data_IF_707474392176
#
_entry.id   IF_707474392176
#
_cell.length_a   1.000
_cell.length_b   1.000
_cell.length_c   1.000
_cell.angle_alpha   90.00
_cell.angle_beta   90.00
_cell.angle_gamma   90.00
#
_symmetry.space_group_name_H-M   'P 1'
#
loop_
_entity.id
_entity.type
_entity.pdbx_description
1 polymer ?
#
# COMPACT_ATOMS: atom_id res chain seq x y z
N UNK A 1 -9.44 -10.54 50.18
CA UNK A 1 -10.91 -9.66 49.09
C UNK A 1 -9.50 -9.37 48.17
N UNK A 2 -9.55 -9.73 46.71
CA UNK A 2 -8.24 -9.45 45.75
C UNK A 2 -9.18 -8.59 44.69
N UNK A 3 -8.02 -7.56 44.31
CA UNK A 3 -9.00 -6.06 43.61
C UNK A 3 -8.70 -6.78 42.49
N UNK A 4 -9.72 -7.25 41.59
CA UNK A 4 -10.03 -7.40 40.14
C UNK A 4 -9.10 -6.08 39.60
N UNK A 5 -8.30 -6.92 38.70
CA UNK A 5 -7.69 -5.60 37.48
C UNK A 5 -8.71 -4.80 36.91
N UNK A 6 -8.67 -3.71 36.36
CA UNK A 6 -9.38 -3.20 35.28
C UNK A 6 -8.97 -4.00 34.06
N UNK A 7 -9.74 -4.80 33.22
CA UNK A 7 -9.02 -5.36 31.82
C UNK A 7 -9.72 -3.72 31.31
N UNK A 8 -8.55 -3.02 30.71
CA UNK A 8 -8.55 -2.22 30.15
C UNK A 8 -8.81 -2.58 28.45
N UNK A 9 -9.84 -2.59 27.96
CA UNK A 9 -10.32 -2.53 26.67
C UNK A 9 -9.12 -1.78 25.69
N UNK A 10 -8.43 -2.95 25.14
CA UNK A 10 -7.86 -2.00 24.18
C UNK A 10 -8.48 -1.35 23.28
N UNK A 11 -8.32 0.01 22.84
CA UNK A 11 -8.98 0.85 21.70
C UNK A 11 -8.84 -0.23 20.92
N UNK A 12 -10.05 -0.03 19.91
CA UNK A 12 -9.69 -0.74 18.55
C UNK A 12 -9.39 0.54 17.68
N UNK A 13 -8.16 0.23 16.78
CA UNK A 13 -7.04 1.14 16.17
C UNK A 13 -8.27 1.79 15.12
N UNK A 14 -9.75 1.58 14.76
CA UNK A 14 -10.05 2.39 13.86
C UNK A 14 -11.82 3.49 14.67
N UNK A 15 -12.05 3.98 13.73
CA UNK A 15 -13.29 4.81 13.99
C UNK A 15 -14.53 3.81 14.10
N UNK A 16 -14.62 3.46 13.44
CA UNK A 16 -15.68 2.69 13.02
C UNK A 16 -15.69 1.07 12.74
N UNK A 17 -16.26 0.03 13.45
CA UNK A 17 -16.19 -1.54 12.71
C UNK A 17 -17.36 -2.03 12.47
N UNK A 18 -17.27 -2.48 11.22
CA UNK A 18 -17.97 -2.79 9.93
C UNK A 18 -18.47 -4.28 10.18
N UNK A 19 -19.57 -4.60 11.08
CA UNK A 19 -19.77 -6.39 10.88
C UNK A 19 -20.95 -6.78 9.85
N UNK A 20 -21.83 -5.60 9.60
CA UNK A 20 -23.36 -6.12 8.45
C UNK A 20 -22.72 -6.09 7.63
N UNK A 21 -23.38 -7.40 7.27
CA UNK A 21 -23.25 -8.12 5.45
C UNK A 21 -23.89 -7.26 4.65
N UNK A 22 -24.65 -6.54 4.79
CA UNK A 22 -25.22 -5.79 3.79
C UNK A 22 -24.13 -4.56 3.34
N UNK A 23 -23.66 -3.64 4.55
CA UNK A 23 -22.73 -2.49 4.46
C UNK A 23 -22.01 -3.44 3.83
N UNK A 24 -20.99 -4.89 4.34
CA UNK A 24 -19.76 -5.00 3.73
C UNK A 24 -19.84 -5.46 1.76
N UNK A 25 -21.29 -5.51 1.56
CA UNK A 25 -21.47 -5.80 0.08
C UNK A 25 -21.45 -4.20 -0.36
N UNK A 26 -22.44 -3.22 0.08
CA UNK A 26 -22.45 -1.91 -0.30
C UNK A 26 -20.88 -1.24 -0.59
N UNK A 27 -19.90 -1.40 0.62
CA UNK A 27 -19.06 -1.18 -0.05
C UNK A 27 -18.01 -1.61 -0.79
N UNK A 28 -18.28 -3.24 -0.97
CA UNK A 28 -17.73 -4.03 -1.85
C UNK A 28 -17.76 -3.48 -3.05
N UNK A 29 -19.07 -3.46 -3.20
CA UNK A 29 -19.93 -3.08 -4.50
C UNK A 29 -19.33 -1.38 -5.36
N UNK A 30 -19.86 -0.79 -4.67
CA UNK A 30 -18.77 0.39 -4.37
C UNK A 30 -17.67 0.99 -5.10
N UNK A 31 -16.60 -0.12 -4.42
CA UNK A 31 -15.05 0.06 -4.62
C UNK A 31 -15.19 -0.88 -6.14
N UNK A 32 -15.64 -1.86 -6.51
CA UNK A 32 -15.64 -2.15 -7.77
C UNK A 32 -16.70 -1.19 -8.91
N UNK A 33 -17.61 -1.03 -8.76
CA UNK A 33 -18.73 -0.03 -9.64
C UNK A 33 -17.91 1.43 -9.96
N UNK A 34 -16.77 1.96 -8.66
CA UNK A 34 -15.92 3.32 -8.70
C UNK A 34 -14.41 2.33 -9.95
N UNK A 35 -13.97 1.69 -9.58
CA UNK A 35 -12.92 1.18 -10.35
C UNK A 35 -11.83 1.76 -9.22
N UNK A 36 -12.30 1.49 -8.22
CA UNK A 36 -11.48 2.12 -6.72
C UNK A 36 -10.28 1.59 -6.69
N UNK A 37 -8.75 2.11 -6.30
CA UNK A 37 -7.81 1.17 -6.32
C UNK A 37 -7.75 0.46 -5.08
N UNK A 38 -7.13 -0.42 -4.41
CA UNK A 38 -6.74 -1.75 -3.68
C UNK A 38 -5.47 -1.66 -3.11
N UNK A 39 -5.03 -1.23 -2.19
CA UNK A 39 -3.75 -1.61 -1.28
C UNK A 39 -3.97 -3.01 -1.31
N UNK A 40 -3.01 -4.10 -0.95
CA UNK A 40 -2.66 -5.34 -0.53
C UNK A 40 -1.70 -5.32 0.10
N UNK A 41 -1.55 -5.56 1.56
CA UNK A 41 -0.08 -6.11 2.44
C UNK A 41 -0.42 -7.53 2.68
N UNK A 42 0.43 -8.59 2.63
CA UNK A 42 0.64 -9.63 2.96
C UNK A 42 1.32 -9.60 4.58
N UNK A 43 0.45 -9.93 5.58
CA UNK A 43 1.14 -10.20 6.84
C UNK A 43 1.34 -8.88 7.38
N UNK A 44 2.48 -8.95 8.15
CA UNK A 44 3.03 -7.82 8.04
C UNK A 44 4.21 -7.18 7.30
N UNK A 45 4.54 -7.96 5.99
CA UNK A 45 5.35 -7.33 4.96
C UNK A 45 5.11 -5.32 4.96
N UNK A 46 6.75 -5.13 4.97
CA UNK A 46 6.16 -3.56 4.54
C UNK A 46 6.13 -3.28 3.06
N UNK A 47 5.95 -4.66 2.48
CA UNK A 47 5.68 -4.32 1.21
C UNK A 47 3.94 -3.98 0.60
N UNK A 48 3.64 -3.29 -0.01
CA UNK A 48 2.27 -2.82 -0.71
C UNK A 48 2.18 -3.38 -2.41
N UNK A 49 1.35 -3.66 -2.30
CA UNK A 49 1.08 -3.92 -3.66
C UNK A 49 -0.40 -3.77 -4.22
N UNK A 50 -0.54 -3.11 -5.37
CA UNK A 50 -1.43 -2.52 -5.97
C UNK A 50 -2.44 -3.60 -6.76
N UNK A 51 -3.56 -3.24 -6.41
CA UNK A 51 -4.82 -4.64 -7.70
C UNK A 51 -6.37 -3.28 -7.77
N UNK A 52 -7.49 -3.93 -7.89
CA UNK A 52 -8.38 -3.04 -8.67
C UNK A 52 -9.73 -4.61 -8.24
N UNK A 53 -10.91 -4.33 -7.87
CA UNK A 53 -11.56 -5.13 -7.85
C UNK A 53 -12.27 -5.65 -9.20
N UNK A 54 -12.17 -7.06 -9.38
CA UNK A 54 -12.76 -7.35 -10.71
C UNK A 54 -14.06 -8.45 -10.53
N UNK A 55 -14.92 -8.02 -11.42
CA UNK A 55 -16.11 -8.99 -11.39
C UNK A 55 -15.80 -10.33 -11.62
N UNK A 56 -17.06 -11.01 -10.53
CA UNK A 56 -16.85 -12.28 -10.52
C UNK A 56 -16.95 -13.18 -12.19
N UNK A 57 -15.83 -13.90 -12.40
CA UNK A 57 -16.07 -15.03 -13.72
C UNK A 57 -17.70 -15.61 -13.81
N UNK A 58 -17.71 -15.81 -15.08
CA UNK A 58 -18.90 -16.00 -15.34
C UNK A 58 -19.17 -17.16 -14.77
N UNK A 59 -20.68 -17.86 -14.59
CA UNK A 59 -20.52 -19.74 -14.09
C UNK A 59 -20.64 -20.11 -15.68
N UNK A 60 -19.67 -20.89 -15.91
CA UNK A 60 -20.01 -21.56 -17.24
C UNK A 60 -21.09 -22.67 -16.84
N UNK A 61 -22.09 -22.83 -16.79
CA UNK A 61 -22.71 -23.55 -16.89
C UNK A 61 -22.54 -24.83 -17.86
N UNK A 62 -21.79 -26.00 -17.49
CA UNK A 62 -21.42 -26.91 -18.66
C UNK A 62 -22.68 -27.67 -18.86
N UNK A 63 -23.42 -27.12 -19.94
CA UNK A 63 -24.62 -27.71 -20.82
C UNK A 63 -23.85 -29.51 -21.01
N UNK A 64 -23.98 -30.20 -20.20
CA UNK A 64 -23.49 -31.69 -20.37
C UNK A 64 -24.08 -32.01 -21.36
N UNK A 65 -24.33 -31.94 -22.59
CA UNK A 65 -24.57 -32.65 -23.67
C UNK A 65 -23.99 -33.32 -24.01
N UNK A 66 -24.06 -34.75 -23.46
CA UNK A 66 -23.32 -35.53 -25.04
C UNK A 66 -23.16 -35.65 -26.03
N UNK A 67 -22.73 -36.86 -26.67
CA UNK A 67 -22.43 -37.25 -27.98
C UNK A 67 -22.02 -36.74 -28.83
N UNK A 68 -20.77 -36.92 -29.68
CA UNK A 68 -20.04 -37.68 -29.90
C UNK A 68 -18.77 -37.80 -30.53
N UNK A 69 -17.95 -39.00 -30.50
CA UNK A 69 -16.86 -39.57 -30.95
C UNK A 69 -15.99 -38.48 -31.99
N UNK A 70 -15.17 -38.09 -31.53
CA UNK A 70 -13.34 -38.35 -32.26
C UNK A 70 -12.03 -38.51 -31.91
N UNK A 71 -11.49 -39.03 -32.27
CA UNK A 71 -10.05 -39.77 -31.72
C UNK A 71 -9.03 -38.53 -32.09
N UNK A 72 -8.81 -37.79 -31.33
CA UNK A 72 -7.95 -36.95 -31.52
C UNK A 72 -6.56 -36.43 -30.08
N UNK A 73 -5.61 -37.12 -30.32
CA UNK A 73 -4.27 -36.63 -29.67
C UNK A 73 -4.64 -35.93 -28.25
N UNK A 74 -3.92 -36.42 -27.43
CA UNK A 74 -4.24 -35.51 -26.25
C UNK A 74 -3.39 -34.57 -26.12
N UNK A 75 -3.35 -33.21 -26.29
CA UNK A 75 -2.83 -31.80 -25.69
C UNK A 75 -2.13 -31.99 -24.54
N UNK A 76 -0.84 -31.76 -23.62
CA UNK A 76 -0.87 -32.01 -22.37
C UNK A 76 -1.65 -30.70 -21.57
N UNK A 77 -2.71 -31.86 -20.65
CA UNK A 77 -3.21 -31.28 -20.02
C UNK A 77 -2.73 -30.07 -19.36
N UNK A 78 -3.45 -29.32 -19.52
CA UNK A 78 -3.65 -28.07 -18.60
C UNK A 78 -4.40 -28.16 -17.81
N UNK A 79 -4.22 -27.97 -16.78
CA UNK A 79 -4.95 -28.05 -15.37
C UNK A 79 -6.03 -27.20 -15.59
N UNK A 80 -7.17 -28.08 -15.74
CA UNK A 80 -8.59 -27.34 -15.97
C UNK A 80 -8.39 -26.49 -14.64
N UNK A 81 -8.89 -25.25 -15.19
CA UNK A 81 -9.10 -24.71 -13.35
C UNK A 81 -11.20 -24.64 -13.12
N UNK A 82 -10.38 -24.75 -11.62
CA UNK A 82 -11.86 -25.79 -10.95
C UNK A 82 -13.07 -25.09 -11.32
N UNK A 83 -13.95 -25.67 -11.99
CA UNK A 83 -15.24 -24.86 -11.77
C UNK A 83 -15.51 -24.25 -10.65
N UNK A 84 -15.88 -22.95 -10.31
CA UNK A 84 -16.34 -22.30 -9.09
C UNK A 84 -18.18 -22.53 -9.77
N UNK A 85 -18.21 -23.35 -8.26
CA UNK A 85 -19.14 -23.59 -7.74
C UNK A 85 -20.31 -21.83 -7.62
N UNK A 86 -21.25 -21.18 -7.65
CA UNK A 86 -22.20 -20.35 -7.56
C UNK A 86 -22.47 -20.17 -6.23
N UNK A 87 -21.85 -21.02 -5.27
CA UNK A 87 -21.57 -20.59 -3.91
C UNK A 87 -20.32 -20.42 -3.52
N UNK A 88 -19.29 -20.73 -3.97
CA UNK A 88 -18.35 -20.17 -3.63
C UNK A 88 -17.85 -18.68 -4.70
N UNK A 89 -18.44 -18.35 -5.58
CA UNK A 89 -18.34 -17.25 -6.03
C UNK A 89 -19.28 -16.07 -4.88
N UNK A 90 -20.36 -16.06 -4.46
CA UNK A 90 -20.91 -15.44 -3.42
C UNK A 90 -20.09 -15.12 -2.21
N UNK A 91 -18.97 -16.15 -1.70
CA UNK A 91 -18.27 -16.17 -0.61
C UNK A 91 -17.01 -15.72 -0.82
N UNK A 92 -16.35 -15.12 -2.04
CA UNK A 92 -14.96 -14.92 -2.76
C UNK A 92 -15.59 -13.31 -3.02
N UNK A 93 -14.07 -12.80 -3.36
CA UNK A 93 -14.14 -11.80 -3.98
C UNK A 93 -12.83 -12.25 -4.95
N UNK A 94 -12.90 -10.98 -5.80
CA UNK A 94 -11.87 -11.68 -7.42
C UNK A 94 -11.14 -10.02 -7.14
N UNK A 95 -10.02 -10.39 -7.60
CA UNK A 95 -8.81 -8.86 -7.50
C UNK A 95 -8.37 -9.37 -8.79
N UNK A 96 -7.84 -7.96 -9.95
CA UNK A 96 -6.89 -8.36 -10.98
C UNK A 96 -5.54 -8.50 -10.51
N UNK A 97 -4.55 -9.36 -11.48
CA UNK A 97 -3.39 -9.33 -10.94
C UNK A 97 -2.56 -8.07 -10.05
N UNK A 98 -1.87 -8.45 -9.62
CA UNK A 98 -1.55 -6.87 -8.56
C UNK A 98 -0.28 -6.57 -9.30
N UNK A 99 0.12 -5.22 -9.25
CA UNK A 99 1.00 -4.26 -9.23
C UNK A 99 2.30 -4.03 -7.98
N UNK A 100 3.52 -4.20 -8.19
CA UNK A 100 4.29 -4.76 -9.34
C UNK A 100 3.84 -6.53 -9.29
N UNK A 101 3.61 -7.10 -10.63
CA UNK A 101 3.68 -8.92 -11.04
C UNK A 101 3.87 -9.07 -9.87
N UNK A 102 5.37 -9.58 -9.40
CA UNK A 102 6.08 -10.21 -8.16
C UNK A 102 5.03 -10.09 -7.02
N UNK A 103 4.29 -9.33 -6.67
CA UNK A 103 3.00 -9.46 -5.86
C UNK A 103 2.07 -10.94 -5.97
N UNK A 104 2.16 -11.36 -7.40
CA UNK A 104 1.23 -12.45 -7.34
C UNK A 104 1.77 -13.77 -7.21
N UNK A 105 3.34 -13.73 -7.34
CA UNK A 105 3.93 -15.01 -6.66
C UNK A 105 3.95 -15.17 -5.35
N UNK A 106 3.91 -13.83 -4.63
CA UNK A 106 3.95 -13.52 -2.98
C UNK A 106 2.66 -13.75 -2.80
N UNK A 107 1.63 -13.70 -2.87
CA UNK A 107 0.68 -14.04 -2.19
C UNK A 107 0.19 -15.63 -2.47
N UNK A 108 0.05 -15.74 -3.75
CA UNK A 108 0.83 -17.48 -4.18
C UNK A 108 1.52 -18.38 -3.15
N UNK A 109 2.57 -18.06 -2.64
CA UNK A 109 3.45 -18.52 -2.01
C UNK A 109 3.05 -18.76 -0.35
N UNK A 110 2.06 -17.78 -0.16
CA UNK A 110 1.87 -17.92 1.09
C UNK A 110 0.40 -17.20 1.36
N UNK A 111 -0.54 -18.73 0.68
CA UNK A 111 -2.09 -18.48 0.66
C UNK A 111 -2.40 -18.44 2.20
N UNK A 112 -1.96 -19.16 3.51
CA UNK A 112 -2.19 -19.40 4.55
C UNK A 112 -1.70 -18.00 5.44
N UNK A 113 -1.60 -16.75 4.84
CA UNK A 113 -1.50 -15.48 6.10
C UNK A 113 -2.06 -14.74 4.90
N UNK A 114 -2.79 -13.97 6.07
CA UNK A 114 -4.00 -13.25 5.64
C UNK A 114 -3.63 -11.74 5.30
N UNK A 115 -4.21 -11.04 4.38
CA UNK A 115 -3.78 -10.13 3.39
C UNK A 115 -4.63 -9.14 3.95
N UNK A 116 -4.18 -8.23 4.00
CA UNK A 116 -4.82 -6.62 4.48
C UNK A 116 -5.12 -5.87 3.06
N UNK A 117 -6.36 -6.03 2.92
CA UNK A 117 -6.68 -4.88 1.71
C UNK A 117 -7.53 -3.65 2.41
N UNK A 118 -6.72 -3.11 1.74
CA UNK A 118 -7.47 -1.52 2.01
C UNK A 118 -7.95 -0.61 1.05
N UNK A 119 -9.14 0.17 0.78
CA UNK A 119 -9.52 0.82 -0.22
C UNK A 119 -10.41 1.85 0.24
N UNK A 120 -10.51 2.92 -0.65
CA UNK A 120 -11.31 4.40 0.09
C UNK A 120 -12.49 4.30 -0.64
N UNK A 121 -13.58 4.87 0.29
CA UNK A 121 -14.43 5.55 -0.21
C UNK A 121 -14.64 6.99 0.31
N UNK A 122 -14.45 7.86 -0.62
CA UNK A 122 -14.48 9.60 -0.39
C UNK A 122 -13.02 9.32 0.38
N UNK A 123 -13.65 10.09 1.86
CA UNK A 123 -12.52 10.54 2.60
C UNK A 123 -12.14 9.69 3.28
N UNK A 124 -12.97 8.42 3.19
CA UNK A 124 -12.55 7.15 4.25
C UNK A 124 -11.57 6.21 3.98
N UNK A 125 -10.74 5.33 5.02
CA UNK A 125 -10.04 4.15 4.92
C UNK A 125 -10.83 3.68 4.82
N UNK A 126 -11.44 2.08 4.23
CA UNK A 126 -11.88 0.75 4.85
C UNK A 126 -10.66 -0.18 4.91
N UNK A 127 -10.70 -0.77 5.63
CA UNK A 127 -9.31 -1.69 6.02
C UNK A 127 -10.27 -3.31 6.32
N UNK A 128 -10.21 -3.92 5.95
CA UNK A 128 -10.56 -5.64 6.04
C UNK A 128 -9.60 -6.80 5.65
N UNK A 129 -9.51 -7.91 6.32
CA UNK A 129 -8.45 -9.31 6.16
C UNK A 129 -9.48 -10.08 5.26
N UNK A 130 -8.25 -10.37 4.40
CA UNK A 130 -8.79 -11.21 3.31
C UNK A 130 -7.62 -12.43 3.19
N UNK A 131 -7.90 -14.02 3.11
CA UNK A 131 -7.01 -14.70 2.35
C UNK A 131 -7.13 -15.49 1.06
N UNK A 132 -6.12 -16.06 0.82
CA UNK A 132 -5.63 -16.26 -0.57
C UNK A 132 -6.28 -17.66 -1.06
N UNK A 133 -7.08 -17.71 -2.22
CA UNK A 133 -8.55 -19.00 -2.42
C UNK A 133 -7.89 -19.89 -3.54
N UNK A 134 -6.99 -19.08 -4.65
CA UNK A 134 -6.32 -19.16 -5.86
C UNK A 134 -6.74 -18.31 -7.00
N UNK A 135 -6.60 -19.14 -8.07
CA UNK A 135 -6.66 -17.95 -9.13
C UNK A 135 -7.67 -18.82 -9.89
N UNK A 136 -8.28 -17.62 -11.18
CA UNK A 136 -9.98 -18.16 -11.69
C UNK A 136 -9.16 -17.62 -12.90
N UNK A 137 -9.54 -18.09 -14.31
CA UNK A 137 -9.73 -16.99 -15.57
C UNK A 137 -11.16 -16.06 -15.64
N UNK A 138 -11.04 -15.24 -16.17
CA UNK A 138 -12.27 -14.35 -16.57
C UNK A 138 -11.99 -14.38 -17.86
N UNK A 139 -12.21 -14.61 -18.64
CA UNK A 139 -12.07 -14.80 -20.27
C UNK A 139 -10.82 -14.58 -21.02
N UNK A 140 -9.77 -13.83 -20.55
CA UNK A 140 -8.50 -13.70 -21.32
C UNK A 140 -7.70 -13.29 -19.84
N UNK A 141 -7.83 -12.70 -19.02
CA UNK A 141 -7.17 -12.33 -17.63
C UNK A 141 -6.88 -13.38 -16.62
N UNK A 142 -6.31 -13.26 -15.86
CA UNK A 142 -6.24 -14.36 -14.66
C UNK A 142 -6.42 -13.30 -13.54
N UNK A 143 -7.42 -13.94 -12.79
CA UNK A 143 -7.97 -13.10 -11.75
C UNK A 143 -7.52 -13.89 -10.36
N UNK A 144 -6.71 -13.12 -9.61
CA UNK A 144 -6.74 -13.47 -7.83
C UNK A 144 -8.10 -13.63 -6.88
N UNK A 145 -8.31 -14.74 -6.53
CA UNK A 145 -9.68 -15.15 -5.79
C UNK A 145 -9.21 -15.38 -4.13
N UNK A 146 -9.95 -14.46 -3.49
CA UNK A 146 -9.47 -14.22 -1.92
C UNK A 146 -10.96 -14.70 -1.40
N UNK A 147 -11.05 -14.82 0.21
CA UNK A 147 -12.21 -14.88 0.73
C UNK A 147 -12.65 -13.71 0.70
N UNK A 148 -13.83 -13.17 1.37
CA UNK A 148 -14.31 -11.88 1.71
C UNK A 148 -14.24 -11.66 2.95
N UNK A 149 -14.27 -10.63 3.10
CA UNK A 149 -13.94 -10.07 4.24
C UNK A 149 -14.77 -10.09 5.11
N UNK A 150 -14.78 -10.64 6.85
CA UNK A 150 -15.55 -10.68 7.94
C UNK A 150 -16.33 -9.52 8.38
N UNK A 151 -15.24 -8.57 8.46
CA UNK A 151 -15.16 -7.18 8.58
C UNK A 151 -14.57 -6.19 8.19
N UNK A 152 -14.99 -4.61 8.28
CA UNK A 152 -14.22 -3.65 7.81
C UNK A 152 -13.77 -2.81 9.03
N UNK A 153 -12.66 -2.48 9.11
CA UNK A 153 -12.27 -1.15 9.82
C UNK A 153 -12.27 0.80 8.95
N UNK A 154 -13.17 1.31 9.58
CA UNK A 154 -13.14 2.38 9.04
C UNK A 154 -12.44 3.34 9.48
N UNK A 155 -11.36 4.31 9.01
CA UNK A 155 -11.00 5.78 9.28
C UNK A 155 -11.86 6.89 8.84
N UNK A 156 -11.73 7.89 9.41
CA UNK A 156 -12.68 9.05 8.77
C UNK A 156 -11.63 9.92 7.79
N UNK A 157 -10.22 9.52 7.59
CA UNK A 157 -9.25 9.92 7.13
C UNK A 157 -8.64 8.94 6.07
N UNK A 158 -8.60 9.53 4.49
CA UNK A 158 -7.59 8.72 3.46
C UNK A 158 -6.17 8.71 4.14
N UNK A 159 -5.81 7.48 4.97
CA UNK A 159 -4.45 7.23 4.59
C UNK A 159 -3.97 6.02 3.99
N UNK A 160 -3.40 6.85 3.02
CA UNK A 160 -2.45 5.57 2.22
C UNK A 160 -1.38 5.28 2.95
N UNK A 161 -0.90 4.12 2.06
CA UNK A 161 0.77 3.77 2.37
C UNK A 161 1.41 4.51 2.06
N UNK A 162 2.33 4.79 2.92
CA UNK A 162 3.62 5.89 3.19
C UNK A 162 4.85 5.25 2.79
N UNK A 163 5.67 4.92 1.96
CA UNK A 163 7.12 4.60 1.60
C UNK A 163 7.97 5.38 2.02
N UNK A 164 9.17 5.11 3.05
CA UNK A 164 9.82 5.63 3.37
C UNK A 164 11.55 5.83 2.01
N UNK A 165 11.81 7.09 1.89
CA UNK A 165 13.06 7.31 1.23
C UNK A 165 14.40 6.88 1.24
N UNK A 166 14.88 5.85 0.95
CA UNK A 166 16.27 6.21 1.70
C UNK A 166 17.51 7.04 1.24
N UNK A 167 18.48 7.60 2.07
CA UNK A 167 19.17 8.60 1.67
C UNK A 167 20.00 8.90 0.22
N UNK A 168 20.65 7.59 -0.32
CA UNK A 168 21.08 7.14 -1.45
C UNK A 168 19.77 6.62 -2.59
N UNK A 169 18.71 7.11 -2.33
CA UNK A 169 17.84 6.81 -3.63
C UNK A 169 18.22 7.97 -4.62
N UNK A 170 18.34 8.07 -5.53
CA UNK A 170 18.53 8.68 -6.61
C UNK A 170 17.55 9.63 -7.25
N UNK A 171 16.45 9.92 -6.55
CA UNK A 171 15.24 10.28 -6.64
C UNK A 171 15.53 12.48 -6.48
N UNK A 172 14.79 12.33 -7.17
CA UNK A 172 14.96 14.01 -7.31
C UNK A 172 13.59 14.78 -7.49
N UNK A 173 12.98 15.71 -6.06
CA UNK A 173 12.18 16.30 -5.64
C UNK A 173 12.35 18.21 -6.40
N UNK A 174 11.66 18.68 -7.03
CA UNK A 174 11.24 20.16 -7.16
C UNK A 174 10.37 20.18 -7.05
N UNK A 175 9.85 21.54 -6.02
CA UNK A 175 8.84 22.27 -6.04
C UNK A 175 8.65 23.58 -7.08
N UNK A 176 7.57 23.49 -7.80
CA UNK A 176 7.50 24.65 -8.67
C UNK A 176 6.35 25.67 -8.00
N UNK A 177 6.84 26.94 -7.48
CA UNK A 177 5.79 27.48 -6.54
C UNK A 177 5.28 29.00 -7.21
N UNK A 178 4.29 29.37 -6.91
CA UNK A 178 3.33 30.17 -8.27
C UNK A 178 4.01 31.47 -8.52
N UNK A 179 5.07 32.05 -7.53
CA UNK A 179 6.35 33.02 -8.01
C UNK A 179 7.81 32.92 -9.25
N UNK A 180 7.55 31.32 -9.81
CA UNK A 180 8.32 30.85 -10.71
C UNK A 180 9.66 30.44 -9.71
N UNK A 181 9.40 30.20 -8.79
CA UNK A 181 10.83 29.57 -8.30
C UNK A 181 10.73 28.12 -8.08
N UNK A 182 11.41 27.57 -8.00
CA UNK A 182 12.26 26.38 -8.17
C UNK A 182 12.79 26.07 -6.63
N UNK A 183 12.34 24.88 -5.90
CA UNK A 183 13.11 24.52 -4.81
C UNK A 183 13.22 23.08 -4.95
N UNK A 184 14.61 23.02 -5.34
CA UNK A 184 14.77 21.21 -5.04
C UNK A 184 14.56 20.79 -3.13
N UNK A 185 13.96 19.55 -2.99
CA UNK A 185 14.18 18.91 -2.03
C UNK A 185 14.49 17.60 -1.83
N UNK A 186 14.81 17.14 -0.57
CA UNK A 186 15.03 15.88 -0.65
C UNK A 186 13.53 15.27 -0.14
N UNK A 187 13.54 14.08 -1.31
CA UNK A 187 12.08 13.23 -0.83
C UNK A 187 12.63 12.74 0.83
N UNK A 188 11.53 12.79 1.46
CA UNK A 188 11.90 11.89 2.71
C UNK A 188 10.64 10.76 2.71
N UNK A 189 9.08 10.83 2.46
CA UNK A 189 8.11 9.84 2.22
C UNK A 189 7.52 10.07 0.83
N UNK A 190 6.99 9.24 0.29
CA UNK A 190 5.81 9.02 -0.92
C UNK A 190 4.90 8.37 -0.21
N UNK A 191 3.55 8.41 -1.03
CA UNK A 191 2.57 7.78 -1.41
C UNK A 191 1.47 8.45 -2.70
N UNK A 192 0.83 7.80 -3.16
CA UNK A 192 -0.11 7.90 -4.02
C UNK A 192 -1.22 9.25 -4.07
N UNK A 193 -1.20 9.75 -2.30
CA UNK A 193 -1.64 10.65 -2.35
C UNK A 193 -0.75 11.46 -1.51
N UNK A 194 0.04 11.50 -1.45
CA UNK A 194 1.33 12.78 -1.00
C UNK A 194 2.45 12.45 -0.76
N UNK A 195 3.30 13.22 -0.82
CA UNK A 195 4.72 13.51 -0.49
C UNK A 195 4.80 14.49 0.85
N UNK A 196 6.37 13.79 1.81
CA UNK A 196 6.88 14.39 2.14
C UNK A 196 8.38 14.52 2.03
N UNK A 197 9.11 16.08 2.02
CA UNK A 197 9.92 16.12 1.98
C UNK A 197 10.85 17.24 2.72
N UNK A 198 12.07 17.28 3.20
CA UNK A 198 13.31 18.05 3.79
C UNK A 198 13.54 19.41 2.91
N UNK A 199 13.49 20.36 3.23
CA UNK A 199 13.85 21.82 3.05
C UNK A 199 14.93 22.13 3.59
N UNK A 200 15.85 23.23 3.35
CA UNK A 200 17.13 23.45 4.12
C UNK A 200 16.82 24.76 4.33
N UNK A 201 16.92 25.09 5.75
CA UNK A 201 16.67 26.62 6.43
C UNK A 201 15.47 27.05 7.53
N UNK A 202 15.10 28.15 7.62
CA UNK A 202 13.91 28.41 8.56
C UNK A 202 12.60 28.84 7.86
N UNK A 203 11.45 27.82 8.40
CA UNK A 203 10.21 27.79 8.33
C UNK A 203 9.32 29.07 7.19
N UNK A 204 10.23 30.03 7.23
CA UNK A 204 9.28 31.66 6.44
C UNK A 204 8.66 31.66 5.53
N UNK A 205 9.18 30.48 4.50
CA UNK A 205 8.88 30.52 2.83
C UNK A 205 7.92 30.00 2.25
N UNK A 206 7.01 29.18 2.90
CA UNK A 206 5.94 28.06 2.46
C UNK A 206 4.56 28.24 3.36
N UNK A 207 3.68 28.64 3.38
CA UNK A 207 2.65 28.61 3.98
C UNK A 207 1.28 27.35 3.74
N UNK A 208 0.90 26.89 4.56
CA UNK A 208 -0.18 25.75 4.57
C UNK A 208 -1.27 26.12 3.62
N UNK A 209 -1.50 25.04 2.70
CA UNK A 209 -2.45 25.63 1.60
C UNK A 209 -1.98 26.07 0.20
N UNK A 210 -0.63 26.66 0.04
CA UNK A 210 0.02 27.22 -0.97
C UNK A 210 0.11 26.02 -1.87
N UNK A 211 -0.75 26.56 -3.34
CA UNK A 211 -0.49 25.82 -4.47
C UNK A 211 0.73 25.65 -5.28
N UNK A 212 0.61 24.24 -5.91
CA UNK A 212 2.56 24.59 -5.95
C UNK A 212 2.67 23.30 -7.17
N UNK A 213 3.32 23.02 -8.38
CA UNK A 213 3.69 21.82 -8.79
C UNK A 213 4.75 20.97 -8.31
N UNK A 214 4.62 19.61 -7.95
CA UNK A 214 5.66 18.81 -7.57
C UNK A 214 6.13 17.96 -8.52
N UNK A 215 7.12 18.28 -8.62
CA UNK A 215 8.06 17.30 -9.77
C UNK A 215 8.59 16.58 -9.46
N UNK A 216 8.61 15.36 -9.24
CA UNK A 216 9.34 13.76 -9.17
C UNK A 216 9.75 13.10 -10.06
N UNK A 217 11.22 13.20 -10.02
CA UNK A 217 12.09 12.06 -11.20
C UNK A 217 12.76 11.21 -9.98
N UNK A 218 12.65 9.79 -11.16
CA UNK A 218 13.66 8.85 -10.54
C UNK A 218 14.64 8.75 -12.09
N UNK A 219 15.94 9.18 -11.89
CA UNK A 219 16.49 8.41 -13.43
C UNK A 219 16.41 7.06 -13.76
N UNK A 220 16.60 7.30 -14.83
CA UNK A 220 16.30 5.53 -15.80
C UNK A 220 14.51 5.35 -15.87
N UNK A 221 13.39 5.74 -14.59
CA UNK A 221 12.09 5.18 -14.59
C UNK A 221 11.29 6.11 -14.99
N UNK A 222 11.07 6.60 -14.33
CA UNK A 222 10.07 8.22 -14.92
C UNK A 222 10.82 9.12 -14.24
N UNK A 223 9.64 10.41 -14.95
CA UNK A 223 9.29 12.11 -14.50
C UNK A 223 8.05 12.38 -14.62
N UNK A 224 7.56 12.79 -13.65
CA UNK A 224 6.27 13.22 -13.00
C UNK A 224 5.85 14.42 -12.60
N UNK A 225 5.10 15.30 -13.15
CA UNK A 225 5.16 16.52 -12.45
C UNK A 225 2.86 15.98 -11.79
N UNK A 226 2.84 16.85 -10.92
CA UNK A 226 1.98 16.94 -10.42
C UNK A 226 1.32 17.96 -9.83
N UNK A 227 -0.05 18.84 -9.45
CA UNK A 227 -0.49 19.48 -9.07
C UNK A 227 -0.60 18.98 -7.32
N UNK A 228 -0.19 20.19 -6.67
CA UNK A 228 -0.39 19.92 -5.24
C UNK A 228 -0.58 21.44 -4.36
N UNK A 229 -0.76 20.56 -2.98
CA UNK A 229 -0.61 22.06 -2.08
C UNK A 229 -0.14 21.64 -0.71
N UNK A 230 0.35 22.14 -0.11
CA UNK A 230 1.41 22.27 1.33
C UNK A 230 0.36 22.32 2.37
N UNK A 231 0.44 20.44 2.70
CA UNK A 231 -0.52 20.55 4.22
C UNK A 231 0.10 21.16 5.67
N UNK A 232 1.42 20.48 5.76
CA UNK A 232 1.99 21.19 6.69
C UNK A 232 3.48 21.21 7.17
N UNK A 233 3.78 21.66 8.24
CA UNK A 233 5.22 22.21 8.54
C UNK A 233 5.41 21.31 9.84
N UNK A 234 6.78 20.49 9.99
CA UNK A 234 6.83 20.39 10.99
C UNK A 234 8.59 20.15 11.66
N UNK A 235 9.14 20.27 12.53
CA UNK A 235 11.00 19.85 12.74
C UNK A 235 11.04 18.63 12.17
N UNK A 236 12.40 18.40 11.41
CA UNK A 236 12.57 17.44 10.44
C UNK A 236 13.08 16.63 11.79
N UNK A 237 13.59 15.38 12.13
CA UNK A 237 14.19 14.66 12.83
C UNK A 237 15.89 14.88 12.95
N UNK A 238 16.28 15.13 13.62
CA UNK A 238 17.71 15.51 13.83
C UNK A 238 18.66 14.16 13.19
N UNK A 239 19.24 14.61 12.03
CA UNK A 239 20.21 13.72 11.03
C UNK A 239 21.30 13.59 12.17
N UNK A 240 21.92 12.89 12.06
CA UNK A 240 23.30 12.54 12.60
C UNK A 240 24.67 13.30 11.59
N UNK A 241 24.59 13.53 10.55
CA UNK A 241 25.34 13.66 9.80
C UNK A 241 25.03 15.65 9.46
N UNK A 242 24.06 16.35 9.70
CA UNK A 242 23.75 17.05 9.68
C UNK A 242 23.95 18.25 10.64
N UNK A 243 24.64 19.35 10.89
CA UNK A 243 25.15 20.37 11.73
C UNK A 243 24.21 20.89 12.29
N UNK A 244 24.21 21.29 13.78
CA UNK A 244 22.95 21.24 14.69
C UNK A 244 22.41 22.79 14.67
N UNK A 245 23.51 23.66 13.71
CA UNK A 245 23.02 24.71 13.15
C UNK A 245 22.00 25.07 11.86
N UNK A 246 22.37 23.81 11.28
CA UNK A 246 21.17 23.85 9.75
C UNK A 246 20.23 23.36 10.23
N UNK A 247 18.89 24.28 10.60
CA UNK A 247 16.92 23.67 10.38
C UNK A 247 17.27 23.22 9.18
N UNK A 248 16.19 21.85 9.61
CA UNK A 248 16.02 21.20 8.61
C UNK A 248 14.48 20.85 8.95
N UNK A 249 13.40 21.09 7.54
CA UNK A 249 12.08 21.04 7.72
C UNK A 249 11.66 19.94 7.18
N UNK A 250 10.35 19.01 7.54
CA UNK A 250 9.95 18.64 7.09
C UNK A 250 8.24 18.92 6.30
N UNK A 251 8.24 19.21 5.10
CA UNK A 251 6.85 19.88 4.80
C UNK A 251 6.03 18.48 3.74
N UNK A 252 5.24 18.36 4.40
CA UNK A 252 4.19 17.74 4.25
C UNK A 252 3.04 18.32 3.00
N UNK A 253 3.17 17.64 1.70
CA UNK A 253 2.88 17.97 0.65
C UNK A 253 1.22 17.06 0.29
N UNK A 254 0.26 17.44 0.02
CA UNK A 254 -0.78 16.57 -0.64
C UNK A 254 -1.10 16.91 -2.36
N UNK A 255 -0.82 15.75 -2.56
CA UNK A 255 -0.78 15.73 -4.42
C UNK A 255 -2.66 16.01 -4.61
N UNK A 256 -2.81 16.49 -5.58
CA UNK A 256 -4.11 16.71 -5.93
C UNK A 256 -4.46 15.77 -6.98
N UNK A 257 -5.56 14.92 -6.84
CA UNK A 257 -6.09 13.88 -7.49
C UNK A 257 -5.36 13.76 -9.18
N UNK A 258 -4.62 12.81 -9.03
CA UNK A 258 -3.95 12.44 -10.46
C UNK A 258 -4.99 12.14 -11.25
N UNK A 259 -4.97 12.28 -12.57
CA UNK A 259 -5.78 11.15 -13.38
C UNK A 259 -5.22 9.48 -13.52
N UNK A 260 -5.93 8.24 -14.06
CA UNK A 260 -5.37 7.20 -13.78
C UNK A 260 -3.89 6.90 -14.43
N UNK A 261 -3.67 7.87 -15.39
CA UNK A 261 -2.89 7.55 -16.00
C UNK A 261 -1.24 8.23 -15.12
N UNK A 262 -1.42 8.93 -14.53
CA UNK A 262 -0.87 9.81 -13.61
C UNK A 262 -0.26 9.27 -12.32
N UNK A 263 -1.98 8.33 -12.07
CA UNK A 263 -1.79 7.53 -11.01
C UNK A 263 -0.85 6.35 -11.03
N UNK A 264 -0.89 5.38 -12.38
CA UNK A 264 -0.20 4.47 -12.74
C UNK A 264 1.41 5.27 -12.76
N UNK A 265 1.27 6.28 -13.34
CA UNK A 265 2.62 6.34 -13.13
C UNK A 265 3.50 6.53 -11.78
N UNK A 266 2.51 7.48 -11.25
CA UNK A 266 2.98 7.71 -9.22
C UNK A 266 3.32 6.24 -8.67
N UNK A 267 2.56 5.37 -9.04
CA UNK A 267 2.42 3.72 -8.34
C UNK A 267 3.75 2.77 -8.73
N UNK A 268 4.22 3.20 -10.30
CA UNK A 268 5.33 2.58 -10.80
C UNK A 268 6.55 3.08 -9.98
N UNK A 269 7.04 4.39 -9.54
CA UNK A 269 7.76 5.96 -8.48
C UNK A 269 7.61 4.94 -7.13
N UNK A 270 6.91 4.77 -6.42
CA UNK A 270 6.52 4.53 -5.47
C UNK A 270 6.62 3.21 -5.23
N UNK A 271 6.80 2.33 -6.35
CA UNK A 271 7.18 1.04 -5.84
C UNK A 271 8.72 0.50 -6.53
N UNK A 272 9.15 1.59 -7.20
CA UNK A 272 10.73 1.34 -7.36
C UNK A 272 11.29 1.58 -5.98
N UNK A 273 10.87 3.10 -5.47
CA UNK A 273 11.46 3.55 -3.86
C UNK A 273 11.01 2.32 -2.77
N UNK A 274 10.25 1.63 -2.95
CA UNK A 274 9.98 0.22 -1.74
C UNK A 274 10.44 -0.37 -1.92
N UNK A 275 10.84 -1.09 -2.99
CA UNK A 275 11.87 -1.85 -3.32
C UNK A 275 13.63 -1.38 -3.39
N UNK A 276 13.81 -0.69 -3.27
CA UNK A 276 15.39 0.00 -3.22
C UNK A 276 15.38 0.45 -1.15
N UNK A 277 14.49 0.70 -0.69
CA UNK A 277 13.95 0.61 0.75
C UNK A 277 14.34 -0.56 1.11
N UNK A 278 13.40 -1.50 0.90
CA UNK A 278 13.28 -3.20 1.25
C UNK A 278 14.79 -3.41 0.88
N UNK A 279 15.17 -3.07 -0.22
CA UNK A 279 16.57 -3.85 -0.73
C UNK A 279 17.73 -3.45 0.21
N UNK A 280 17.95 -2.01 1.64
CA UNK A 280 18.46 -1.69 2.22
C UNK A 280 18.29 -2.31 3.60
N UNK A 281 16.98 -2.54 3.87
CA UNK A 281 16.68 -3.61 4.62
C UNK A 281 17.58 -4.52 5.06
N UNK A 282 17.57 -5.32 3.59
CA UNK A 282 18.31 -6.69 3.57
C UNK A 282 19.89 -6.39 4.05
N UNK A 283 20.48 -5.83 3.71
CA UNK A 283 21.54 -5.10 3.33
C UNK A 283 21.96 -4.78 5.06
N UNK A 284 21.19 -4.31 5.69
CA UNK A 284 21.65 -4.14 6.98
C UNK A 284 21.40 -5.32 7.84
N UNK A 285 20.36 -6.12 7.51
CA UNK A 285 20.41 -7.19 8.24
C UNK A 285 21.51 -7.94 7.84
N UNK A 286 22.13 -8.79 6.88
CA UNK A 286 23.67 -9.46 6.55
C UNK A 286 24.81 -8.73 7.44
N UNK A 287 24.68 -7.13 7.50
CA UNK A 287 25.93 -6.49 7.91
C UNK A 287 25.45 -6.69 9.23
N UNK A 288 24.97 -7.44 10.34
CA UNK A 288 24.65 -7.34 11.64
C UNK A 288 25.22 -8.98 12.10
N UNK A 289 26.92 -9.27 11.80
CA UNK A 289 27.16 -10.81 11.95
C UNK A 289 26.59 -10.80 13.84
N UNK A 290 26.23 -12.28 13.96
CA UNK A 290 25.52 -12.90 15.32
C UNK A 290 26.59 -12.35 16.59
N UNK A 291 27.61 -12.13 16.33
CA UNK A 291 28.67 -11.29 17.39
C UNK A 291 28.53 -10.75 17.94
N UNK A 292 27.66 -10.16 19.02
CA UNK A 292 28.23 -9.27 20.22
C UNK A 292 26.96 -9.51 21.19
N UNK A 293 26.93 -10.67 22.03
CA UNK A 293 25.92 -10.30 23.59
C UNK A 293 26.16 -9.70 24.73
N UNK A 294 26.62 -8.29 24.23
CA UNK A 294 27.24 -7.10 25.23
C UNK A 294 27.14 -5.58 25.01
N UNK A 295 26.12 -5.04 25.25
CA UNK A 295 25.76 -3.58 24.85
C UNK A 295 25.60 -3.09 23.00
N UNK A 296 24.92 -3.46 22.84
CA UNK A 296 24.59 -2.23 21.61
C UNK A 296 23.34 -1.44 21.59
N UNK A 297 23.36 -0.11 21.58
CA UNK A 297 22.45 0.87 21.10
C UNK A 297 22.03 0.24 20.02
N UNK A 298 20.52 0.22 19.48
CA UNK A 298 19.74 -0.13 19.08
C UNK A 298 20.28 0.94 17.41
N UNK A 299 20.44 0.96 16.31
CA UNK A 299 20.46 1.06 15.44
C UNK A 299 19.22 2.10 14.95
N UNK A 300 19.51 3.35 14.21
CA UNK A 300 18.61 4.35 13.73
C UNK A 300 17.30 3.75 13.26
N UNK A 301 17.14 2.10 12.23
CA UNK A 301 16.44 1.99 11.57
C UNK A 301 15.46 0.99 12.82
N UNK A 302 16.43 0.26 14.06
CA UNK A 302 16.01 -0.46 14.89
C UNK A 302 15.15 0.33 15.91
N UNK A 303 15.33 1.42 15.86
CA UNK A 303 14.79 2.53 16.81
C UNK A 303 12.99 2.38 16.11
N UNK A 304 13.32 2.93 14.92
CA UNK A 304 12.30 3.26 14.09
C UNK A 304 11.25 1.98 13.84
N UNK A 305 11.21 0.90 13.74
CA UNK A 305 10.55 -0.31 13.85
C UNK A 305 10.05 -0.43 15.09
N UNK A 306 10.75 -0.39 16.33
CA UNK A 306 10.43 -0.09 17.69
C UNK A 306 9.39 0.82 18.08
N UNK A 307 9.73 1.88 17.34
CA UNK A 307 8.60 3.12 17.69
C UNK A 307 7.20 2.67 17.06
N UNK A 308 6.90 1.97 15.67
CA UNK A 308 5.71 1.38 15.16
C UNK A 308 5.39 0.42 16.54
N UNK A 309 6.36 -0.41 17.15
CA UNK A 309 5.53 -1.02 17.63
C UNK A 309 4.51 -0.76 19.25
N UNK A 310 5.61 0.17 19.39
CA UNK A 310 5.07 1.47 21.13
C UNK A 310 4.11 1.80 20.55
N UNK A 311 3.76 2.49 19.60
CA UNK A 311 2.41 3.55 18.95
C UNK A 311 1.53 2.37 19.00
N UNK A 312 1.66 1.64 18.05
CA UNK A 312 0.19 0.70 18.30
C UNK A 312 0.08 0.14 19.49
N UNK A 313 0.49 0.38 20.57
CA UNK A 313 0.25 -0.38 21.82
C UNK A 313 -0.06 0.91 22.84
N UNK A 314 -0.14 2.01 22.39
CA UNK A 314 -0.74 3.24 23.04
C UNK A 314 -1.69 3.94 22.06
N UNK A 315 -2.09 3.42 21.13
CA UNK A 315 -3.39 3.93 21.06
C UNK A 315 -4.32 2.96 20.98
#
# INVERSE_FOLDING_TARGET
>A
MSASEPQGSKAHPYDEVIKETQRIETLLSHCLLQQEKVELQVGEQVRIYFTRMASPPATTEVVSTGHETSDHLPSPISQADPILQPEDLKKSIFLEPVEPPIGNVQIRKHPDIPVTMRFFNRMQTIEGKIRFLGTCQNNTDSLLRFTRPEEFGSFRQRRHYRVRVIPTHPAILALHMPDKKTITAKLWDVSVGGIACLLPGPVETLPAGTKLMVSLEIPHVATLSLAGYIRNHEPAPRQPNIPSSTQTIKVGIQLDQPDRVQEDRLNIMVSHIQQAFLASLRQEKDRQPENVAGNRQPSELTKLMALKKKKSLRG
#
